data_IF_558844955596
#
_entry.id   IF_558844955596
#
_cell.length_a   1.000
_cell.length_b   1.000
_cell.length_c   1.000
_cell.angle_alpha   90.00
_cell.angle_beta   90.00
_cell.angle_gamma   90.00
#
_symmetry.space_group_name_H-M   'P 1'
#
loop_
_entity.id
_entity.type
_entity.pdbx_description
1 polymer ?
#
# COMPACT_ATOMS: atom_id res chain seq x y z
N UNK A 1 26.45 16.43 -32.39
CA UNK A 1 26.76 16.73 -30.95
C UNK A 1 27.76 15.77 -30.34
N UNK A 2 27.77 15.95 -29.55
CA UNK A 2 28.92 14.85 -28.72
C UNK A 2 28.06 14.44 -27.18
N UNK A 3 28.04 13.00 -27.20
CA UNK A 3 27.85 12.56 -25.61
C UNK A 3 28.95 12.16 -25.07
N UNK A 4 28.91 12.16 -23.84
CA UNK A 4 29.99 11.49 -22.70
C UNK A 4 28.93 11.00 -21.76
N UNK A 5 29.16 9.43 -21.52
CA UNK A 5 28.66 8.34 -20.57
C UNK A 5 29.15 9.17 -19.02
N UNK A 6 28.44 10.08 -18.19
CA UNK A 6 28.95 9.61 -16.63
C UNK A 6 28.42 8.45 -15.61
N UNK A 7 29.19 8.17 -15.32
CA UNK A 7 29.14 7.11 -14.73
C UNK A 7 28.74 7.00 -12.94
N UNK A 8 27.89 7.41 -12.43
CA UNK A 8 28.00 7.57 -11.16
C UNK A 8 27.82 5.87 -9.77
N UNK A 9 27.80 5.19 -10.55
CA UNK A 9 28.16 3.92 -9.78
C UNK A 9 29.15 2.84 -10.79
N UNK A 10 29.30 1.70 -9.93
CA UNK A 10 30.47 0.76 -10.34
C UNK A 10 29.76 -0.23 -10.83
N UNK A 11 28.42 -0.43 -10.48
CA UNK A 11 27.31 -1.79 -10.63
C UNK A 11 26.23 -0.67 -10.94
N UNK A 12 25.30 -1.59 -11.95
CA UNK A 12 24.05 -0.69 -12.02
C UNK A 12 22.84 -2.21 -12.03
N UNK A 13 21.61 -2.00 -11.22
CA UNK A 13 20.30 -3.32 -10.90
C UNK A 13 19.63 -2.41 -12.21
N UNK A 14 19.29 -3.62 -12.72
CA UNK A 14 17.66 -3.98 -13.51
C UNK A 14 16.99 -4.41 -12.91
N UNK A 15 15.38 -3.71 -13.04
CA UNK A 15 14.35 -4.90 -13.02
C UNK A 15 13.32 -4.95 -14.42
N UNK A 16 13.29 -6.37 -14.35
CA UNK A 16 12.86 -6.42 -16.04
C UNK A 16 11.30 -5.78 -16.24
N UNK A 17 11.16 -5.22 -17.13
CA UNK A 17 9.86 -4.55 -17.51
C UNK A 17 9.01 -5.35 -18.83
N UNK A 18 7.95 -6.07 -18.19
CA UNK A 18 7.20 -7.21 -19.22
C UNK A 18 5.78 -6.62 -20.40
N UNK A 19 6.15 -5.10 -19.01
CA UNK A 19 4.55 -4.12 -19.58
C UNK A 19 3.49 -4.76 -19.02
N UNK A 20 3.45 -5.56 -17.76
CA UNK A 20 2.63 -5.94 -17.04
C UNK A 20 3.09 -5.64 -15.66
N UNK A 21 1.73 -4.54 -15.40
CA UNK A 21 2.00 -3.44 -14.15
C UNK A 21 0.68 -4.21 -13.07
N UNK A 22 -0.33 -5.30 -13.73
CA UNK A 22 -1.44 -5.65 -12.57
C UNK A 22 -0.63 -7.45 -12.51
N UNK A 23 -0.81 -7.45 -11.15
CA UNK A 23 -0.55 -9.12 -10.65
C UNK A 23 -2.03 -9.59 -9.95
N UNK A 24 -2.34 -10.46 -9.78
CA UNK A 24 -3.36 -11.34 -8.77
C UNK A 24 -3.14 -11.41 -7.96
N UNK A 25 -3.77 -10.88 -6.42
CA UNK A 25 -3.65 -10.41 -5.25
C UNK A 25 -3.27 -11.93 -4.60
N UNK A 26 -2.13 -12.32 -3.57
CA UNK A 26 -1.73 -13.48 -3.00
C UNK A 26 -1.42 -14.58 -3.66
N UNK A 27 -0.92 -14.40 -4.83
CA UNK A 27 0.30 -14.93 -5.45
C UNK A 27 1.66 -14.50 -5.58
N UNK A 28 2.32 -15.61 -5.55
CA UNK A 28 3.79 -15.05 -5.79
C UNK A 28 4.30 -14.48 -6.90
N UNK A 29 4.49 -12.84 -6.97
CA UNK A 29 5.31 -12.25 -7.81
C UNK A 29 6.43 -12.65 -8.25
N UNK A 30 7.51 -13.19 -9.15
CA UNK A 30 8.71 -12.87 -9.81
C UNK A 30 8.96 -11.87 -10.32
N UNK A 31 9.99 -10.45 -9.90
CA UNK A 31 10.61 -10.03 -10.60
C UNK A 31 11.80 -10.58 -11.14
N UNK A 32 12.11 -10.53 -12.28
CA UNK A 32 13.56 -10.90 -12.91
C UNK A 32 14.37 -9.57 -12.58
N UNK A 33 15.60 -9.72 -12.11
CA UNK A 33 16.27 -8.89 -11.41
C UNK A 33 18.06 -9.34 -12.45
N UNK A 34 18.79 -8.56 -12.93
CA UNK A 34 19.84 -8.12 -13.04
C UNK A 34 21.06 -7.43 -12.66
N UNK A 35 21.89 -7.38 -12.72
CA UNK A 35 23.12 -6.68 -12.32
C UNK A 35 24.08 -7.08 -13.38
N UNK A 36 24.82 -5.26 -13.64
CA UNK A 36 25.69 -5.68 -15.11
C UNK A 36 26.84 -4.18 -14.42
N UNK A 37 28.05 -4.45 -14.99
CA UNK A 37 28.86 -3.10 -14.93
C UNK A 37 28.60 -1.93 -15.63
N UNK A 38 29.51 -1.04 -16.00
CA UNK A 38 29.75 0.00 -16.36
C UNK A 38 30.10 -0.46 -18.15
N UNK A 39 29.70 -1.38 -18.31
CA UNK A 39 30.78 -1.85 -19.80
C UNK A 39 29.70 -2.94 -19.96
N UNK A 40 28.24 -3.09 -19.50
CA UNK A 40 27.01 -4.17 -19.52
C UNK A 40 27.72 -5.50 -19.43
N UNK A 41 28.83 -5.00 -18.89
CA UNK A 41 29.04 -7.31 -18.12
C UNK A 41 27.92 -7.26 -17.12
N UNK A 42 27.28 -8.64 -17.56
CA UNK A 42 26.34 -8.87 -16.07
C UNK A 42 27.23 -9.86 -15.14
N UNK A 43 27.25 -9.37 -13.73
CA UNK A 43 27.74 -9.53 -12.77
C UNK A 43 27.21 -10.97 -12.31
N UNK A 44 28.22 -11.28 -11.63
CA UNK A 44 28.03 -12.37 -10.21
C UNK A 44 28.52 -12.29 -8.99
N UNK A 45 27.26 -12.12 -8.07
CA UNK A 45 27.38 -12.06 -6.81
C UNK A 45 27.42 -10.38 -6.37
N UNK A 46 26.41 -9.84 -7.04
CA UNK A 46 26.88 -7.94 -6.61
C UNK A 46 25.21 -8.60 -5.48
N UNK A 47 25.73 -7.85 -4.59
CA UNK A 47 24.87 -7.78 -3.28
C UNK A 47 23.91 -5.98 -3.75
N UNK A 48 22.68 -6.76 -3.41
CA UNK A 48 21.76 -5.38 -3.34
C UNK A 48 20.44 -5.24 -2.49
N UNK A 49 20.26 -3.73 -1.82
CA UNK A 49 19.49 -3.55 -1.30
C UNK A 49 17.90 -3.11 -1.76
N UNK A 50 16.78 -4.73 -1.37
CA UNK A 50 15.95 -4.67 -1.84
C UNK A 50 14.62 -3.71 -0.74
N UNK A 51 13.88 -3.25 -1.22
CA UNK A 51 12.99 -2.40 -0.84
C UNK A 51 11.35 -2.50 -1.46
N UNK A 52 10.23 -2.91 -0.62
CA UNK A 52 9.33 -3.51 -1.50
C UNK A 52 8.18 -2.63 -0.56
N UNK A 53 7.77 -1.32 -0.98
CA UNK A 53 6.88 -0.47 -0.49
C UNK A 53 5.57 -0.06 -1.08
N UNK A 54 4.07 -0.29 -0.11
CA UNK A 54 2.81 0.19 -0.67
C UNK A 54 2.53 1.61 -0.41
N UNK A 55 2.16 2.00 -1.59
CA UNK A 55 1.21 3.01 -1.77
C UNK A 55 0.23 3.36 -1.35
N UNK A 56 0.03 3.65 0.36
CA UNK A 56 -1.22 4.24 0.51
C UNK A 56 -1.49 5.83 0.28
N UNK A 57 -2.87 6.41 0.60
CA UNK A 57 -2.75 7.95 0.50
C UNK A 57 -4.43 7.62 1.51
N UNK A 58 -4.30 9.01 2.58
CA UNK A 58 -4.78 9.42 3.60
C UNK A 58 -5.31 10.42 2.82
N UNK A 59 -6.65 10.57 3.29
CA UNK A 59 -7.58 11.87 3.17
C UNK A 59 -7.64 12.38 4.44
N UNK A 60 -6.75 13.67 4.24
CA UNK A 60 -6.85 14.49 5.71
C UNK A 60 -7.81 15.80 5.37
N UNK A 61 -8.09 16.52 6.44
CA UNK A 61 -9.18 17.43 6.71
C UNK A 61 -8.04 18.65 6.92
N UNK A 62 -7.66 19.41 5.83
CA UNK A 62 -6.64 20.59 6.31
C UNK A 62 -7.78 21.70 5.76
N UNK A 63 -7.07 22.29 7.11
CA UNK A 63 -7.42 24.11 7.27
C UNK A 63 -6.48 25.05 6.51
N UNK A 64 -7.71 25.85 5.58
CA UNK A 64 -6.86 26.53 5.00
C UNK A 64 -7.97 28.09 4.73
N UNK A 65 -6.96 28.86 6.09
CA UNK A 65 -7.80 29.94 6.56
C UNK A 65 -9.51 29.95 7.30
N UNK A 66 -10.39 30.64 6.36
CA UNK A 66 -11.45 30.09 6.85
C UNK A 66 -12.27 29.22 6.66
N UNK A 67 -11.73 28.28 5.17
CA UNK A 67 -12.53 26.84 5.21
C UNK A 67 -11.34 25.71 5.26
N UNK A 68 -12.39 24.45 5.06
CA UNK A 68 -11.31 23.03 5.88
C UNK A 68 -11.42 22.48 3.97
N UNK A 69 -10.20 21.92 3.59
CA UNK A 69 -9.97 21.25 2.37
C UNK A 69 -9.62 19.98 2.89
N UNK A 70 -10.22 18.98 1.76
CA UNK A 70 -9.72 17.68 1.72
C UNK A 70 -8.74 17.32 1.34
N UNK A 71 -7.36 16.77 1.62
CA UNK A 71 -5.95 16.80 1.04
C UNK A 71 -5.73 15.11 1.03
N UNK A 72 -5.87 14.56 -0.18
CA UNK A 72 -5.39 12.68 0.03
C UNK A 72 -3.24 13.55 0.43
N UNK A 73 -3.16 12.87 0.93
CA UNK A 73 -1.33 12.78 1.38
C UNK A 73 -1.14 11.27 1.20
N UNK A 74 0.31 10.93 0.72
CA UNK A 74 0.73 9.70 0.49
C UNK A 74 1.29 9.13 1.73
N UNK A 75 1.00 8.28 2.04
CA UNK A 75 1.09 7.53 3.25
C UNK A 75 1.77 6.06 3.10
N UNK A 76 3.42 6.35 2.38
CA UNK A 76 4.25 5.12 2.19
C UNK A 76 4.40 4.32 3.25
N UNK A 77 4.02 2.92 2.99
CA UNK A 77 4.10 1.58 3.76
C UNK A 77 5.24 0.71 3.60
N UNK A 78 7.07 1.14 4.32
CA UNK A 78 8.16 0.15 4.04
C UNK A 78 7.01 -1.44 4.11
N UNK A 79 7.00 -2.57 3.54
CA UNK A 79 6.66 -4.03 3.96
C UNK A 79 7.82 -5.04 4.06
N UNK A 80 9.05 -4.81 3.04
CA UNK A 80 9.87 -5.71 3.29
C UNK A 80 11.12 -4.71 3.41
N UNK A 81 12.34 -5.08 3.70
CA UNK A 81 13.84 -4.47 3.14
C UNK A 81 14.66 -5.79 3.78
N UNK A 82 15.48 -6.09 3.39
CA UNK A 82 16.69 -6.87 3.11
C UNK A 82 17.87 -6.60 1.82
N UNK A 83 18.76 -7.36 2.04
CA UNK A 83 20.00 -7.83 0.95
C UNK A 83 20.16 -9.24 0.35
N UNK A 84 20.14 -9.12 -0.84
CA UNK A 84 19.91 -10.27 -1.84
C UNK A 84 20.76 -10.51 -2.77
N UNK A 85 21.48 -11.29 -2.87
CA UNK A 85 22.60 -11.39 -4.17
C UNK A 85 21.81 -11.62 -5.33
N UNK A 86 22.66 -10.58 -6.52
CA UNK A 86 22.15 -11.42 -7.63
C UNK A 86 23.24 -11.83 -8.54
N UNK A 87 22.94 -12.61 -8.80
CA UNK A 87 24.05 -13.71 -9.80
C UNK A 87 23.68 -14.04 -11.55
N UNK A 88 24.10 -13.16 -12.45
CA UNK A 88 23.55 -13.76 -13.41
C UNK A 88 22.61 -13.22 -13.81
N UNK A 89 21.58 -13.49 -15.14
CA UNK A 89 20.62 -12.98 -15.70
C UNK A 89 19.53 -13.93 -15.08
N UNK A 90 19.29 -14.90 -14.42
CA UNK A 90 18.70 -15.74 -14.17
C UNK A 90 17.73 -15.09 -12.42
N UNK A 91 18.50 -14.42 -12.01
CA UNK A 91 18.01 -13.83 -10.60
C UNK A 91 16.77 -13.62 -10.34
N UNK A 92 15.56 -13.90 -9.92
CA UNK A 92 14.66 -13.81 -9.67
C UNK A 92 14.46 -13.09 -8.01
N UNK A 93 13.61 -12.22 -7.70
CA UNK A 93 13.41 -11.44 -6.72
C UNK A 93 11.51 -11.65 -6.69
N UNK A 94 11.03 -12.58 -5.69
CA UNK A 94 9.87 -12.89 -5.30
C UNK A 94 9.11 -12.09 -4.31
N UNK A 95 8.05 -11.65 -4.77
CA UNK A 95 7.32 -10.68 -3.78
C UNK A 95 5.43 -11.22 -3.25
N UNK A 96 4.88 -11.22 -2.50
CA UNK A 96 3.32 -11.89 -2.77
C UNK A 96 2.79 -10.69 -1.77
N UNK A 97 1.70 -10.24 -2.84
CA UNK A 97 0.89 -8.95 -2.08
C UNK A 97 0.06 -9.64 -1.16
N UNK A 98 0.17 -9.16 0.16
CA UNK A 98 -1.01 -9.35 1.25
C UNK A 98 -2.16 -8.94 1.20
N UNK A 99 -2.55 -7.60 0.70
CA UNK A 99 -3.33 -6.72 0.62
C UNK A 99 -3.72 -6.07 -0.80
N UNK A 100 -4.74 -5.35 -0.94
CA UNK A 100 -4.49 -5.26 -2.63
C UNK A 100 -4.36 -3.48 -2.10
N UNK A 101 -3.71 -3.21 -3.25
CA UNK A 101 -3.03 -1.86 -3.35
C UNK A 101 -2.26 -1.46 -4.86
N UNK A 102 -1.37 0.17 -4.39
CA UNK A 102 -0.37 -0.21 -4.80
C UNK A 102 1.21 -0.37 -4.65
N UNK A 103 2.01 -0.60 -5.06
CA UNK A 103 3.15 -1.21 -4.57
C UNK A 103 4.83 -0.37 -5.56
N UNK A 104 5.66 -0.25 -5.12
CA UNK A 104 7.26 -0.20 -5.29
C UNK A 104 7.90 -1.43 -4.95
N UNK A 105 8.61 -1.93 -6.00
CA UNK A 105 9.70 -2.50 -5.85
C UNK A 105 11.03 -1.85 -6.32
N UNK A 106 11.68 -1.37 -5.23
CA UNK A 106 13.03 -1.17 -4.84
C UNK A 106 14.42 -1.74 -4.75
N UNK A 107 15.45 -1.34 -5.31
CA UNK A 107 16.72 -2.33 -4.97
C UNK A 107 17.85 -0.96 -5.87
N UNK A 108 18.71 -1.47 -4.52
CA UNK A 108 19.83 -0.09 -4.09
C UNK A 108 21.40 -0.67 -4.19
N UNK A 109 22.18 -0.04 -4.63
CA UNK A 109 23.25 -0.01 -4.18
C UNK A 109 23.47 -0.17 -2.81
N UNK A 110 24.04 -1.41 -1.96
CA UNK A 110 24.20 -0.67 -0.30
C UNK A 110 24.90 0.28 -0.14
N UNK A 111 24.58 1.14 0.60
CA UNK A 111 25.30 2.04 0.90
C UNK A 111 24.67 3.97 0.27
N UNK A 112 23.80 3.22 -1.31
CA UNK A 112 23.81 4.51 -2.40
C UNK A 112 22.38 5.07 -1.81
N UNK A 113 21.90 6.32 -2.15
CA UNK A 113 20.74 7.15 -1.99
C UNK A 113 19.94 7.05 -3.39
N UNK A 114 20.60 6.38 -4.53
CA UNK A 114 19.88 6.35 -5.23
C UNK A 114 19.47 4.63 -5.84
N UNK A 115 18.21 4.32 -6.51
CA UNK A 115 17.66 3.25 -6.70
C UNK A 115 16.74 3.25 -8.10
N UNK A 116 16.75 1.91 -8.48
CA UNK A 116 15.82 1.71 -9.20
C UNK A 116 14.82 0.93 -9.23
N UNK A 117 13.30 1.31 -9.57
CA UNK A 117 12.11 0.74 -9.21
C UNK A 117 11.46 0.40 -10.42
N UNK A 118 10.58 -0.81 -9.81
CA UNK A 118 9.39 -1.01 -10.70
C UNK A 118 8.10 -0.73 -9.88
N UNK A 119 6.82 0.24 -10.65
CA UNK A 119 5.75 0.13 -9.62
C UNK A 119 4.92 -0.83 -10.66
N UNK A 120 3.72 -1.58 -9.93
CA UNK A 120 3.00 -2.66 -9.89
C UNK A 120 1.69 -2.42 -8.86
N UNK A 121 0.78 -2.99 -9.25
CA UNK A 121 -0.23 -3.17 -8.83
C UNK A 121 -1.01 -4.52 -8.39
N UNK A 122 -1.49 -4.71 -7.18
CA UNK A 122 -2.26 -6.26 -7.23
C UNK A 122 -3.56 -5.71 -6.06
N UNK A 123 -4.29 -6.30 -7.01
CA UNK A 123 -5.86 -6.41 -6.59
C UNK A 123 -6.56 -8.10 -6.92
N UNK A 124 -7.67 -8.21 -6.46
CA UNK A 124 -8.49 -9.46 -7.29
C UNK A 124 -9.10 -10.37 -6.21
N UNK A 125 -9.88 -11.75 -6.03
CA UNK A 125 -10.78 -11.88 -5.40
C UNK A 125 -10.15 -13.41 -5.24
N UNK A 126 -8.62 -14.18 -6.02
CA UNK A 126 -7.75 -15.13 -6.03
C UNK A 126 -6.96 -15.23 -4.79
N UNK A 127 -7.32 -16.29 -4.15
CA UNK A 127 -6.80 -16.48 -2.71
C UNK A 127 -7.79 -15.65 -1.20
N UNK A 128 -9.17 -15.99 -1.88
CA UNK A 128 -10.04 -16.07 -0.41
C UNK A 128 -9.66 -17.06 0.57
N UNK A 129 -9.23 -17.13 1.49
CA UNK A 129 -9.07 -17.46 2.88
C UNK A 129 -10.26 -16.39 3.36
N UNK A 130 -11.16 -16.71 3.60
CA UNK A 130 -12.06 -16.51 4.68
C UNK A 130 -11.24 -16.16 6.15
N UNK A 131 -10.72 -15.45 6.09
CA UNK A 131 -10.27 -14.90 7.49
C UNK A 131 -10.38 -13.59 7.56
N UNK A 132 -11.54 -13.04 7.82
CA UNK A 132 -11.63 -12.80 9.50
C UNK A 132 -10.71 -11.67 9.47
N UNK A 133 -11.15 -10.12 9.66
CA UNK A 133 -10.35 -9.31 10.13
C UNK A 133 -9.94 -8.18 9.36
N UNK A 134 -9.71 -7.94 8.31
CA UNK A 134 -9.45 -6.74 7.37
C UNK A 134 -9.55 -5.55 7.98
N UNK A 135 -9.19 -5.36 9.01
CA UNK A 135 -9.36 -3.93 10.16
C UNK A 135 -8.92 -2.78 8.71
N UNK A 136 -10.54 -2.38 8.74
CA UNK A 136 -10.56 -0.88 7.83
C UNK A 136 -9.83 -0.05 8.13
N UNK A 137 -8.51 0.39 7.66
CA UNK A 137 -7.81 1.38 8.11
C UNK A 137 -7.77 2.85 7.15
N UNK A 138 -8.99 2.74 6.30
CA UNK A 138 -9.32 4.17 5.88
C UNK A 138 -10.07 4.99 6.35
N UNK A 139 -10.31 4.75 8.24
CA UNK A 139 -10.77 5.53 9.02
C UNK A 139 -12.62 5.39 9.11
N UNK A 140 -12.85 4.63 8.18
CA UNK A 140 -14.52 4.17 8.19
C UNK A 140 -14.59 3.60 9.43
N UNK A 141 -16.29 3.91 10.12
CA UNK A 141 -16.70 3.39 11.10
C UNK A 141 -17.42 2.37 10.59
N UNK A 142 -17.10 0.77 10.77
CA UNK A 142 -17.91 -0.20 10.41
C UNK A 142 -19.10 -0.24 11.84
N UNK A 143 -20.35 0.00 10.98
CA UNK A 143 -22.19 -0.17 11.95
C UNK A 143 -22.96 -1.59 11.55
N UNK A 144 -22.70 -2.25 12.58
CA UNK A 144 -23.19 -3.76 12.94
C UNK A 144 -24.96 -3.66 13.72
N UNK A 145 -26.08 -3.69 12.97
CA UNK A 145 -27.22 -3.83 13.66
C UNK A 145 -27.42 -5.34 14.43
N UNK A 146 -28.41 -5.53 15.40
CA UNK A 146 -28.66 -6.46 15.55
C UNK A 146 -29.80 -7.39 14.86
N UNK A 147 -30.52 -6.50 14.08
CA UNK A 147 -31.30 -7.04 13.21
C UNK A 147 -31.53 -6.50 11.67
N UNK A 148 -31.85 -6.98 10.53
CA UNK A 148 -32.06 -6.76 9.23
C UNK A 148 -33.18 -5.08 9.27
N UNK A 149 -33.79 -5.31 9.74
CA UNK A 149 -35.12 -4.30 10.46
C UNK A 149 -35.69 -4.36 11.33
N UNK A 150 -36.47 -3.10 11.53
CA UNK A 150 -36.84 -3.05 12.89
C UNK A 150 -38.22 -2.22 12.48
N UNK A 151 -39.45 -2.80 13.83
CA UNK A 151 -40.73 -2.23 13.37
C UNK A 151 -41.18 -0.49 14.13
N UNK A 152 -41.82 0.16 14.11
CA UNK A 152 -42.25 1.26 14.61
C UNK A 152 -42.65 0.94 16.58
N UNK A 153 -41.62 1.10 17.33
CA UNK A 153 -41.59 0.75 18.69
C UNK A 153 -40.47 -0.16 19.11
N UNK A 154 -39.83 -0.72 18.22
CA UNK A 154 -38.41 -1.53 18.97
C UNK A 154 -37.20 -0.35 19.04
N UNK A 155 -36.36 -1.02 19.72
CA UNK A 155 -34.84 -0.52 20.15
C UNK A 155 -34.32 -0.60 19.40
N UNK A 156 -33.30 -0.18 18.61
CA UNK A 156 -31.95 -0.66 17.52
C UNK A 156 -31.17 -0.80 18.32
N UNK A 157 -30.34 -1.53 18.43
CA UNK A 157 -29.13 -2.03 19.29
C UNK A 157 -28.10 -2.10 17.60
N UNK A 158 -26.93 -0.72 17.78
CA UNK A 158 -25.57 -0.53 17.07
C UNK A 158 -24.29 -1.01 17.57
N UNK A 159 -23.44 -2.17 16.95
CA UNK A 159 -22.45 -2.14 17.05
C UNK A 159 -21.48 -1.21 16.50
N UNK A 160 -20.90 -0.13 17.09
CA UNK A 160 -19.68 1.07 16.10
C UNK A 160 -18.39 0.18 16.23
N UNK A 161 -17.96 -0.38 14.79
CA UNK A 161 -15.99 -0.73 15.03
C UNK A 161 -14.74 0.80 14.88
N UNK A 162 -14.83 1.37 15.70
CA UNK A 162 -14.01 2.22 15.72
C UNK A 162 -12.58 2.29 15.37
N UNK A 163 -12.13 2.53 14.48
CA UNK A 163 -10.14 2.22 14.51
C UNK A 163 -9.58 3.56 15.31
N UNK A 164 -10.30 4.00 15.84
CA UNK A 164 -9.37 5.42 16.34
C UNK A 164 -10.29 5.64 17.63
N UNK A 165 -9.71 6.53 18.52
CA UNK A 165 -9.94 7.14 19.94
C UNK A 165 -10.46 8.04 19.83
N UNK A 166 -11.84 8.94 20.51
CA UNK A 166 -12.52 9.91 20.19
C UNK A 166 -13.76 10.72 20.28
N UNK A 167 -14.03 11.96 20.29
CA UNK A 167 -15.37 12.07 19.93
C UNK A 167 -16.15 11.64 18.12
N UNK A 168 -17.19 10.94 18.34
CA UNK A 168 -18.06 10.51 17.81
C UNK A 168 -19.48 11.24 17.44
N UNK A 169 -19.72 11.70 16.37
CA UNK A 169 -21.29 11.87 16.35
C UNK A 169 -22.19 11.02 15.48
N UNK A 170 -22.98 10.64 16.51
CA UNK A 170 -23.95 9.49 15.34
C UNK A 170 -25.19 10.04 15.21
N UNK A 171 -25.66 10.09 14.33
CA UNK A 171 -27.44 10.83 13.66
C UNK A 171 -27.98 9.55 13.24
N UNK A 172 -29.61 10.05 12.64
CA UNK A 172 -30.58 9.07 12.42
C UNK A 172 -31.40 10.28 11.72
N UNK A 173 -31.20 9.79 10.28
CA UNK A 173 -31.98 10.58 9.17
C UNK A 173 -33.04 10.00 8.39
N UNK A 174 -33.52 10.97 7.84
CA UNK A 174 -34.45 10.19 6.47
C UNK A 174 -34.61 11.18 5.61
N UNK A 175 -35.05 12.40 5.46
CA UNK A 175 -35.38 13.60 4.84
C UNK A 175 -34.33 15.00 5.75
N UNK A 176 -34.76 14.54 6.83
CA UNK A 176 -33.68 15.33 7.84
C UNK A 176 -33.28 14.78 9.06
N UNK A 177 -32.63 15.13 9.71
CA UNK A 177 -32.15 14.37 11.06
C UNK A 177 -32.85 14.49 11.99
N UNK A 178 -33.42 13.16 12.49
CA UNK A 178 -34.31 12.84 13.48
C UNK A 178 -33.72 13.04 14.67
N UNK A 179 -32.72 12.20 14.67
CA UNK A 179 -31.87 12.11 15.99
C UNK A 179 -30.09 12.46 16.06
N UNK A 180 -29.84 12.91 17.04
CA UNK A 180 -28.52 13.12 17.26
C UNK A 180 -27.63 12.90 18.58
N UNK A 181 -26.42 12.22 18.31
CA UNK A 181 -25.93 11.94 19.96
C UNK A 181 -24.07 11.81 19.73
N UNK A 182 -23.66 12.45 20.29
CA UNK A 182 -21.91 12.55 20.89
C UNK A 182 -21.79 11.27 21.36
N UNK A 183 -20.67 10.57 20.95
CA UNK A 183 -20.38 9.76 21.72
C UNK A 183 -19.33 9.81 22.08
N UNK A 184 -18.33 9.04 23.15
CA UNK A 184 -16.86 9.20 23.15
C UNK A 184 -16.13 8.20 22.89
N UNK A 185 -15.76 7.76 22.69
CA UNK A 185 -14.84 6.17 22.07
C UNK A 185 -13.77 6.26 22.74
N UNK A 186 -13.27 5.04 23.41
CA UNK A 186 -11.97 4.58 24.23
C UNK A 186 -12.09 2.75 23.88
N UNK A 187 -11.23 2.59 23.15
CA UNK A 187 -10.91 1.49 22.61
C UNK A 187 -9.72 1.34 23.67
#
# INVERSE_FOLDING_TARGET
MVSADIFTQDQFFGISEDGYSYYSLNQPIRFPVIAVDKNQRVLNGARAQVKVIKHEYRTVLSKAGSYFRYESQPDDKLLTEGEITISGEKTNYTFTPRSPGNYELRLYVPGANSYVSKSFYSYGSWGNNNSSFEVNTEGNIDISLDKEGYQPGETVKALFKAPFNGKMLVTLETDQVLSYQYIEVSN
#
